data_IF_015217528767
#
_entry.id   IF_015217528767
#
_cell.length_a   1.000
_cell.length_b   1.000
_cell.length_c   1.000
_cell.angle_alpha   90.00
_cell.angle_beta   90.00
_cell.angle_gamma   90.00
#
_symmetry.space_group_name_H-M   'P 1'
#
loop_
_entity.id
_entity.type
_entity.pdbx_description
1 polymer ?
#
# COMPACT_ATOMS: atom_id res chain seq x y z
N UNK A 1 -17.06 -38.13 13.67
CA UNK A 1 -17.27 -39.18 12.51
C UNK A 1 -17.49 -38.84 11.36
N UNK A 2 -16.61 -38.55 10.36
CA UNK A 2 -17.01 -38.45 8.87
C UNK A 2 -16.77 -38.73 8.07
N UNK A 3 -17.39 -39.40 7.60
CA UNK A 3 -17.47 -40.42 6.26
C UNK A 3 -16.80 -40.15 5.09
N UNK A 4 -15.85 -40.39 4.63
CA UNK A 4 -14.74 -40.32 3.84
C UNK A 4 -15.29 -41.10 2.58
N UNK A 5 -16.05 -40.42 1.45
CA UNK A 5 -16.78 -40.80 0.14
C UNK A 5 -15.67 -42.44 -0.79
N UNK A 6 -16.01 -43.61 -0.01
CA UNK A 6 -15.08 -44.72 -0.69
C UNK A 6 -15.58 -44.66 -2.38
N UNK A 7 -13.72 -43.97 -2.98
CA UNK A 7 -13.99 -44.29 -3.99
C UNK A 7 -13.73 -45.49 -4.42
N UNK A 8 -14.69 -46.34 -4.69
CA UNK A 8 -14.61 -47.56 -5.78
C UNK A 8 -14.43 -47.66 -7.03
N UNK A 9 -13.07 -47.11 -6.77
CA UNK A 9 -12.87 -47.50 -8.91
C UNK A 9 -13.29 -49.02 -9.35
N UNK A 10 -14.45 -49.45 -9.75
CA UNK A 10 -14.57 -49.95 -10.67
C UNK A 10 -13.89 -50.76 -11.85
N UNK A 11 -12.63 -50.85 -11.65
CA UNK A 11 -11.83 -51.50 -12.83
C UNK A 11 -11.71 -52.70 -13.22
N UNK A 12 -13.38 -52.76 -14.24
CA UNK A 12 -13.73 -54.32 -14.43
C UNK A 12 -13.78 -53.96 -16.01
N UNK A 13 -12.96 -54.10 -16.75
CA UNK A 13 -13.60 -53.81 -18.16
C UNK A 13 -12.56 -53.77 -19.20
N UNK A 14 -11.68 -53.02 -18.73
CA UNK A 14 -10.60 -52.93 -20.38
C UNK A 14 -9.39 -53.95 -20.47
N UNK A 15 -9.13 -55.10 -20.10
CA UNK A 15 -8.73 -56.27 -20.23
C UNK A 15 -8.81 -57.42 -21.38
N UNK A 16 -8.86 -56.78 -22.28
CA UNK A 16 -9.17 -57.41 -23.64
C UNK A 16 -8.05 -57.93 -23.99
N UNK A 17 -7.87 -59.38 -24.10
CA UNK A 17 -7.42 -60.10 -25.55
C UNK A 17 -6.45 -59.98 -25.68
N UNK A 18 -4.93 -60.23 -25.05
CA UNK A 18 -3.41 -59.64 -26.12
C UNK A 18 -2.49 -59.33 -25.20
N UNK A 19 -2.35 -59.07 -24.11
CA UNK A 19 -1.58 -58.25 -23.18
C UNK A 19 -0.92 -59.33 -22.32
N UNK A 20 0.81 -59.38 -22.48
CA UNK A 20 1.89 -60.71 -21.83
C UNK A 20 1.42 -60.03 -20.03
N UNK A 21 1.53 -61.09 -19.07
CA UNK A 21 1.35 -60.98 -17.35
C UNK A 21 2.35 -59.72 -16.99
N UNK A 22 3.90 -59.57 -17.86
CA UNK A 22 4.34 -58.48 -17.33
C UNK A 22 4.07 -57.07 -17.89
N UNK A 23 3.24 -56.78 -19.00
CA UNK A 23 3.12 -55.51 -19.13
C UNK A 23 2.17 -54.97 -18.06
N UNK A 24 1.00 -56.09 -18.14
CA UNK A 24 0.17 -55.90 -16.74
C UNK A 24 0.49 -54.93 -15.62
N UNK A 25 1.79 -55.81 -15.20
CA UNK A 25 2.31 -55.32 -13.73
C UNK A 25 3.06 -54.11 -14.07
N UNK A 26 3.82 -53.54 -15.31
CA UNK A 26 4.29 -52.89 -15.50
C UNK A 26 3.63 -51.15 -15.20
N UNK A 27 2.01 -51.72 -16.19
CA UNK A 27 0.94 -50.56 -16.35
C UNK A 27 0.55 -50.24 -15.14
N UNK A 28 0.52 -51.35 -13.79
CA UNK A 28 0.03 -51.10 -12.60
C UNK A 28 0.92 -50.65 -11.69
N UNK A 29 2.09 -50.79 -11.74
CA UNK A 29 3.25 -49.99 -10.85
C UNK A 29 3.33 -48.61 -11.74
N UNK A 30 3.61 -48.34 -12.76
CA UNK A 30 3.31 -46.82 -12.83
C UNK A 30 1.98 -46.10 -13.04
N UNK A 31 0.98 -46.52 -12.97
CA UNK A 31 -0.30 -46.28 -12.59
C UNK A 31 -0.02 -45.68 -10.72
N UNK A 32 0.30 -46.38 -10.41
CA UNK A 32 0.78 -46.38 -8.61
C UNK A 32 1.74 -45.07 -8.27
N UNK A 33 2.59 -45.45 -8.71
CA UNK A 33 3.49 -44.14 -9.52
C UNK A 33 3.12 -42.78 -9.13
N UNK A 34 2.33 -42.97 -10.52
CA UNK A 34 1.39 -41.11 -11.26
C UNK A 34 0.82 -41.26 -9.65
N UNK A 35 -0.08 -41.87 -9.12
CA UNK A 35 -0.88 -41.56 -8.44
C UNK A 35 -0.62 -40.77 -7.36
N UNK A 36 0.40 -42.04 -6.58
CA UNK A 36 1.30 -41.15 -5.70
C UNK A 36 1.90 -39.59 -5.84
N UNK A 37 2.62 -39.49 -6.99
CA UNK A 37 2.93 -38.39 -7.12
C UNK A 37 2.11 -36.88 -7.20
N UNK A 38 0.54 -37.27 -7.89
CA UNK A 38 -0.85 -36.69 -7.78
C UNK A 38 -1.12 -35.98 -6.51
N UNK A 39 -1.17 -36.96 -5.52
CA UNK A 39 -1.40 -36.87 -4.26
C UNK A 39 -0.78 -35.91 -3.21
N UNK A 40 0.89 -36.00 -4.05
CA UNK A 40 1.76 -35.71 -2.99
C UNK A 40 2.14 -34.12 -3.93
N UNK A 41 1.47 -33.95 -5.00
CA UNK A 41 1.49 -32.29 -6.10
C UNK A 41 0.27 -31.94 -5.57
N UNK A 42 -0.71 -32.69 -4.94
CA UNK A 42 -1.84 -31.94 -4.54
C UNK A 42 -1.94 -31.16 -3.01
N UNK A 43 -1.24 -31.91 -2.15
CA UNK A 43 -0.94 -31.36 -0.74
C UNK A 43 -0.02 -30.62 -1.07
N UNK A 44 1.28 -30.73 -2.09
CA UNK A 44 2.42 -29.47 -1.74
C UNK A 44 1.32 -28.15 -2.08
N UNK A 45 0.24 -28.17 -3.53
CA UNK A 45 -0.48 -27.31 -3.94
C UNK A 45 -0.95 -26.10 -3.00
N UNK A 46 -1.94 -27.58 -2.21
CA UNK A 46 -2.57 -26.67 -0.93
C UNK A 46 -1.59 -25.72 -0.27
N UNK A 47 -0.79 -26.21 0.76
CA UNK A 47 -0.01 -25.99 1.89
C UNK A 47 0.39 -24.48 0.85
N UNK A 48 1.38 -24.39 -0.33
CA UNK A 48 1.52 -23.93 -1.17
C UNK A 48 0.99 -22.79 -1.72
N UNK A 49 -0.13 -22.63 -1.51
CA UNK A 49 -1.70 -21.83 -1.96
C UNK A 49 -1.61 -20.21 -0.86
N UNK A 50 -1.73 -21.57 0.22
CA UNK A 50 -1.61 -20.61 1.49
C UNK A 50 -0.54 -20.15 2.45
N UNK A 51 0.36 -20.94 2.17
CA UNK A 51 1.73 -20.11 2.29
C UNK A 51 1.99 -18.74 1.46
N UNK A 52 1.24 -18.72 0.45
CA UNK A 52 1.58 -17.78 -1.22
C UNK A 52 1.15 -16.55 -0.30
N UNK A 53 -0.32 -16.85 0.11
CA UNK A 53 -1.50 -16.19 0.58
C UNK A 53 -0.93 -15.08 1.68
N UNK A 54 -0.60 -16.08 2.75
CA UNK A 54 0.17 -15.36 3.54
C UNK A 54 1.01 -14.18 3.30
N UNK A 55 2.33 -14.88 2.77
CA UNK A 55 3.46 -13.86 2.21
C UNK A 55 3.00 -12.69 1.54
N UNK A 56 2.19 -13.00 0.41
CA UNK A 56 1.41 -11.81 -0.06
C UNK A 56 0.58 -10.59 0.87
N UNK A 57 -0.13 -11.40 1.51
CA UNK A 57 -0.68 -10.46 2.60
C UNK A 57 0.56 -9.62 3.18
N UNK A 58 1.25 -10.16 3.87
CA UNK A 58 2.54 -9.68 4.72
C UNK A 58 2.97 -8.47 3.65
N UNK A 59 3.41 -8.87 2.39
CA UNK A 59 4.56 -8.05 1.56
C UNK A 59 3.48 -6.96 1.46
N UNK A 60 1.88 -6.90 0.89
CA UNK A 60 1.07 -6.38 0.87
C UNK A 60 0.75 -5.26 2.32
N UNK A 61 0.63 -5.35 3.43
CA UNK A 61 0.72 -4.96 4.32
C UNK A 61 2.02 -3.71 4.94
N UNK A 62 3.14 -4.85 4.24
CA UNK A 62 4.36 -4.19 4.10
C UNK A 62 4.75 -2.85 3.38
N UNK A 63 4.15 -3.02 2.41
CA UNK A 63 4.04 -1.84 0.88
C UNK A 63 2.84 -0.59 1.13
N UNK A 64 2.07 -1.00 2.01
CA UNK A 64 0.95 -0.04 2.13
C UNK A 64 1.78 0.72 3.87
N UNK A 65 2.52 -0.11 4.42
CA UNK A 65 3.26 1.00 5.49
C UNK A 65 4.20 1.79 4.87
N UNK A 66 5.13 1.37 4.00
CA UNK A 66 6.00 2.21 3.67
C UNK A 66 5.32 3.38 2.58
N UNK A 67 4.42 3.01 1.73
CA UNK A 67 3.88 3.82 1.30
C UNK A 67 3.14 5.21 2.49
N UNK A 68 2.36 5.01 3.52
CA UNK A 68 2.09 5.52 4.44
C UNK A 68 3.34 6.41 4.89
N UNK A 69 4.18 5.52 5.62
CA UNK A 69 5.25 6.31 5.63
C UNK A 69 6.25 7.33 4.89
N UNK A 70 5.95 7.35 3.19
CA UNK A 70 6.22 8.30 2.43
C UNK A 70 5.29 9.18 2.53
N UNK A 71 4.43 9.22 2.45
CA UNK A 71 2.78 10.35 2.77
C UNK A 71 2.97 11.15 3.76
N UNK A 72 3.07 10.55 5.37
CA UNK A 72 3.12 11.33 5.90
C UNK A 72 4.52 11.51 6.43
N UNK A 73 5.95 11.43 5.62
CA UNK A 73 6.70 12.06 5.89
C UNK A 73 6.99 13.54 5.20
N UNK A 74 6.36 13.37 3.80
CA UNK A 74 5.87 14.61 3.05
C UNK A 74 4.96 15.65 3.51
N UNK A 75 3.95 15.38 4.38
CA UNK A 75 2.83 15.74 5.36
C UNK A 75 3.41 16.55 5.98
N UNK A 76 4.78 15.94 6.92
CA UNK A 76 5.19 16.69 8.07
C UNK A 76 5.92 17.54 7.72
N UNK A 77 6.98 17.24 6.56
CA UNK A 77 7.53 18.45 6.10
C UNK A 77 6.93 19.69 5.43
N UNK A 78 5.84 19.64 4.35
CA UNK A 78 4.84 20.73 3.95
C UNK A 78 4.41 21.41 5.12
N UNK A 79 3.95 20.36 6.09
CA UNK A 79 3.09 21.59 7.42
C UNK A 79 3.97 22.43 8.33
N UNK A 80 5.20 21.45 8.49
CA UNK A 80 6.43 22.24 9.09
C UNK A 80 6.56 23.39 8.65
N UNK A 81 6.91 23.62 7.15
CA UNK A 81 6.95 24.64 6.07
C UNK A 81 5.72 25.89 6.88
N UNK A 82 4.68 25.44 6.71
CA UNK A 82 3.80 26.39 6.75
C UNK A 82 3.71 26.69 8.26
N UNK A 83 3.54 25.79 9.06
CA UNK A 83 3.92 26.44 10.47
C UNK A 83 4.52 27.38 10.64
N UNK A 84 6.33 27.08 10.10
CA UNK A 84 7.22 27.89 10.43
C UNK A 84 7.02 29.30 9.82
N UNK A 85 6.32 29.20 8.64
CA UNK A 85 5.67 30.67 7.95
C UNK A 85 4.68 31.74 9.16
N UNK A 86 3.92 30.76 9.69
CA UNK A 86 2.69 31.63 9.93
C UNK A 86 3.70 31.58 11.96
N UNK A 87 4.00 30.94 12.15
CA UNK A 87 4.81 31.15 13.67
C UNK A 87 5.66 32.35 13.19
N UNK A 88 5.79 32.91 12.16
CA UNK A 88 7.15 34.08 11.92
C UNK A 88 6.20 35.25 11.53
N UNK A 89 5.06 35.69 11.40
CA UNK A 89 4.37 36.17 10.99
C UNK A 89 3.65 36.54 12.75
N UNK A 90 3.07 35.45 13.27
CA UNK A 90 2.60 35.71 14.82
C UNK A 90 3.52 36.38 15.55
N UNK A 91 4.85 35.78 15.23
CA UNK A 91 5.56 36.47 16.52
C UNK A 91 6.47 37.71 15.63
N UNK A 92 6.43 38.04 14.65
CA UNK A 92 6.61 39.14 14.68
C UNK A 92 5.46 40.32 15.21
N UNK A 93 4.21 40.25 14.90
CA UNK A 93 3.22 40.47 15.09
C UNK A 93 3.17 40.91 16.57
N UNK A 94 2.86 39.87 17.71
CA UNK A 94 3.47 39.77 18.98
C UNK A 94 4.46 40.81 19.60
N UNK A 95 5.70 40.96 18.89
CA UNK A 95 6.37 41.62 19.21
C UNK A 95 6.63 43.60 18.49
N UNK A 96 4.95 43.44 18.31
CA UNK A 96 5.07 45.09 18.21
C UNK A 96 6.09 45.30 16.54
N UNK A 97 6.61 44.29 16.01
CA UNK A 97 6.82 44.56 14.43
C UNK A 97 6.53 43.96 13.51
N UNK A 98 4.90 44.62 12.79
CA UNK A 98 4.58 44.34 11.49
C UNK A 98 5.23 44.05 10.49
N UNK A 99 5.06 42.92 10.08
CA UNK A 99 6.01 42.94 8.16
C UNK A 99 5.25 44.03 7.35
N UNK A 100 5.89 44.40 6.66
CA UNK A 100 5.27 45.05 5.46
C UNK A 100 4.40 44.06 4.15
N UNK A 101 3.76 44.60 3.80
CA UNK A 101 2.77 43.17 2.82
C UNK A 101 3.41 42.45 2.17
N UNK A 102 4.51 43.91 1.40
CA UNK A 102 5.28 42.63 0.38
C UNK A 102 6.37 41.90 0.50
N UNK A 103 6.66 42.33 1.91
CA UNK A 103 7.45 40.93 3.09
C UNK A 103 6.62 40.04 3.37
N UNK A 104 5.08 40.03 3.67
CA UNK A 104 4.44 38.78 3.68
C UNK A 104 4.07 38.22 1.90
N UNK A 105 3.49 38.57 1.16
CA UNK A 105 3.79 38.39 -0.40
C UNK A 105 4.76 37.50 -0.42
N UNK A 106 6.03 38.51 -0.26
CA UNK A 106 6.95 37.39 -0.89
C UNK A 106 7.44 35.66 0.36
N UNK A 107 6.96 35.99 1.84
CA UNK A 107 7.28 35.10 1.95
C UNK A 107 6.26 33.86 1.88
N UNK A 108 5.25 34.57 1.39
CA UNK A 108 3.97 33.26 0.69
C UNK A 108 4.25 32.57 -0.52
N UNK A 109 4.82 33.76 -1.33
CA UNK A 109 5.72 32.88 -2.68
C UNK A 109 7.11 32.00 -2.22
N UNK A 110 7.83 32.53 -1.51
CA UNK A 110 8.77 31.39 -1.12
C UNK A 110 7.85 30.21 -0.33
N UNK A 111 7.22 29.84 0.26
CA UNK A 111 6.48 28.67 0.92
C UNK A 111 6.39 27.73 -0.21
N UNK A 112 5.90 28.22 -1.70
CA UNK A 112 5.78 27.98 -3.09
C UNK A 112 7.19 26.78 -3.55
N UNK A 113 7.87 27.39 -3.01
CA UNK A 113 9.24 26.61 -3.28
C UNK A 113 9.41 24.82 -3.22
N UNK A 114 8.35 24.74 -1.95
CA UNK A 114 7.92 23.34 -2.07
C UNK A 114 6.90 22.95 -2.92
N UNK A 115 7.64 21.96 -4.08
CA UNK A 115 6.85 20.92 -4.92
C UNK A 115 5.30 20.69 -4.59
N UNK A 116 5.51 20.28 -3.45
CA UNK A 116 4.15 19.64 -3.12
C UNK A 116 3.11 21.04 -2.35
N UNK A 117 3.46 22.16 -2.32
CA UNK A 117 2.73 23.22 -2.07
C UNK A 117 2.17 24.47 -3.61
N UNK A 118 0.78 24.06 -3.56
CA UNK A 118 0.21 24.58 -4.99
C UNK A 118 0.07 25.85 -4.99
N UNK A 119 -1.00 26.67 -3.35
CA UNK A 119 -0.56 27.76 -3.07
C UNK A 119 -0.57 27.86 -1.53
N UNK A 120 -0.32 29.54 -1.38
CA UNK A 120 -0.14 29.90 0.56
C UNK A 120 -0.59 31.34 -0.05
N UNK A 121 -1.25 31.62 1.22
CA UNK A 121 -1.49 32.96 1.26
C UNK A 121 -1.54 33.18 2.97
N UNK A 122 -1.35 34.61 3.12
CA UNK A 122 -1.94 34.78 5.02
C UNK A 122 -2.86 36.07 4.77
N UNK A 123 -3.85 35.91 5.70
CA UNK A 123 -5.19 36.26 5.69
C UNK A 123 -5.42 36.48 7.06
N UNK A 124 -5.72 38.16 7.52
CA UNK A 124 -5.31 38.62 8.44
C UNK A 124 -7.27 39.13 8.90
N UNK A 125 -7.69 39.90 10.35
CA UNK A 125 -9.01 40.27 10.02
C UNK A 125 -8.43 41.89 10.38
N UNK A 126 -9.70 42.20 9.93
CA UNK A 126 -9.31 43.73 9.14
C UNK A 126 -8.22 44.95 9.75
N UNK A 127 -7.26 45.24 9.66
CA UNK A 127 -6.65 45.91 10.47
C UNK A 127 -5.60 45.45 11.23
N UNK A 128 -5.86 43.75 11.46
CA UNK A 128 -4.58 43.07 11.93
C UNK A 128 -3.56 43.02 11.60
N UNK A 129 -2.91 43.27 10.70
CA UNK A 129 -1.31 43.50 10.31
C UNK A 129 -1.14 44.91 10.68
N UNK A 130 -1.38 45.89 10.41
CA UNK A 130 -0.38 47.18 10.46
C UNK A 130 -1.83 48.35 10.82
N UNK A 131 -2.88 48.40 10.92
CA UNK A 131 -3.80 48.87 11.34
C UNK A 131 -4.02 50.27 10.08
N UNK A 132 -3.47 49.59 8.77
CA UNK A 132 -3.33 50.89 7.68
C UNK A 132 -4.50 49.98 6.76
N UNK A 133 -5.34 49.43 6.77
CA UNK A 133 -6.48 48.44 5.80
C UNK A 133 -6.92 49.80 4.87
N UNK A 134 -7.03 50.98 5.26
CA UNK A 134 -7.58 52.04 4.55
C UNK A 134 -7.12 52.80 3.95
N UNK A 135 -5.65 52.48 4.39
CA UNK A 135 -5.02 53.01 2.72
C UNK A 135 -4.65 52.21 2.07
N UNK A 136 -4.89 51.31 1.56
CA UNK A 136 -5.05 50.21 0.50
C UNK A 136 -6.64 49.97 0.30
N UNK A 137 -7.89 50.70 0.46
CA UNK A 137 -8.91 50.14 0.10
C UNK A 137 -9.53 50.76 -1.18
N UNK A 138 -8.49 51.33 -2.23
CA UNK A 138 -9.14 51.82 -3.25
C UNK A 138 -8.65 51.46 -4.40
#
# INVERSE_FOLDING_TARGET
>A
MQDVPSVVVKARGVWGRGISLNAKICVAATLLVILSLGITSAVIGFKASTAAETATMNLARTAAREAVIAVQSRLRTNLATVITNGATVAWTLAANRPLQREQLDEMSKATLASEDIIDSGISMEPNGLDGKDADYAG
#
